data_IF_764088558313
#
_entry.id   IF_764088558313
#
_cell.length_a   1.000
_cell.length_b   1.000
_cell.length_c   1.000
_cell.angle_alpha   90.00
_cell.angle_beta   90.00
_cell.angle_gamma   90.00
#
_symmetry.space_group_name_H-M   'P 1'
#
loop_
_entity.id
_entity.type
_entity.pdbx_description
1 polymer ?
#
# COMPACT_ATOMS: atom_id res chain seq x y z
N UNK A 1 58.34 -13.95 -39.29
CA UNK A 1 57.93 -12.56 -40.33
C UNK A 1 56.32 -12.91 -39.72
N UNK A 2 55.75 -11.39 -40.13
CA UNK A 2 54.62 -10.26 -38.61
C UNK A 2 53.56 -10.69 -39.40
N UNK A 3 52.27 -10.33 -38.24
CA UNK A 3 51.26 -9.74 -38.30
C UNK A 3 50.67 -9.67 -37.21
N UNK A 4 50.36 -8.67 -36.01
CA UNK A 4 49.89 -7.35 -36.66
C UNK A 4 48.23 -7.18 -36.75
N UNK A 5 47.91 -7.15 -35.42
CA UNK A 5 46.41 -6.00 -35.45
C UNK A 5 45.80 -6.48 -34.10
N UNK A 6 45.88 -5.42 -32.87
CA UNK A 6 45.53 -4.24 -32.59
C UNK A 6 44.30 -4.14 -32.55
N UNK A 7 43.44 -4.77 -31.20
CA UNK A 7 42.04 -4.40 -30.98
C UNK A 7 42.03 -3.17 -30.52
N UNK A 8 40.98 -2.08 -30.99
CA UNK A 8 40.99 -0.97 -31.11
C UNK A 8 39.60 -0.84 -29.42
N UNK A 9 40.42 0.19 -28.54
CA UNK A 9 39.31 0.39 -27.59
C UNK A 9 38.04 1.13 -27.99
N UNK A 10 37.07 1.28 -27.34
CA UNK A 10 35.67 2.27 -27.30
C UNK A 10 36.40 3.33 -27.02
N UNK A 11 36.09 4.40 -27.78
CA UNK A 11 36.11 5.79 -27.33
C UNK A 11 35.62 6.50 -26.24
N UNK A 12 36.31 7.15 -25.46
CA UNK A 12 35.71 7.90 -23.99
C UNK A 12 34.54 8.97 -24.86
N UNK A 13 33.56 9.76 -23.75
CA UNK A 13 32.81 10.09 -24.27
C UNK A 13 33.60 12.31 -23.65
N UNK A 14 34.47 12.33 -24.67
CA UNK A 14 35.03 13.92 -24.23
C UNK A 14 34.49 15.27 -25.15
N UNK A 15 33.42 14.64 -26.13
CA UNK A 15 33.03 15.45 -26.64
C UNK A 15 31.86 16.66 -26.50
N UNK A 16 31.36 16.19 -25.32
CA UNK A 16 30.19 17.01 -24.77
C UNK A 16 31.03 17.82 -23.94
N UNK A 17 31.70 18.26 -23.34
CA UNK A 17 32.63 19.21 -22.41
C UNK A 17 32.91 20.67 -23.35
N UNK A 18 33.17 20.48 -24.71
CA UNK A 18 33.96 21.77 -25.51
C UNK A 18 32.51 22.07 -26.06
N UNK A 19 31.43 22.39 -25.87
CA UNK A 19 30.30 23.14 -26.69
C UNK A 19 29.72 24.54 -25.43
N UNK A 20 30.15 24.08 -24.33
CA UNK A 20 29.35 24.51 -23.15
C UNK A 20 29.96 26.03 -22.86
N UNK A 21 31.28 25.92 -23.53
CA UNK A 21 32.12 27.33 -23.27
C UNK A 21 32.19 28.63 -24.25
N UNK A 22 31.76 28.15 -25.56
CA UNK A 22 32.51 29.06 -26.06
C UNK A 22 30.76 30.24 -26.39
N UNK A 23 29.73 29.84 -25.38
CA UNK A 23 28.88 30.99 -25.68
C UNK A 23 28.93 32.29 -24.30
N UNK A 24 30.01 31.60 -23.94
CA UNK A 24 29.81 32.47 -22.51
C UNK A 24 30.70 33.52 -22.74
N UNK A 25 31.63 34.12 -23.67
CA UNK A 25 32.52 34.59 -24.25
C UNK A 25 32.21 35.54 -24.99
N UNK A 26 30.23 35.78 -25.42
CA UNK A 26 30.20 37.19 -25.97
C UNK A 26 29.22 37.58 -25.85
N UNK A 27 29.00 37.84 -23.78
CA UNK A 27 28.37 38.66 -23.51
C UNK A 27 29.19 39.78 -22.42
N UNK A 28 30.56 39.47 -22.89
CA UNK A 28 31.36 40.77 -22.28
C UNK A 28 31.63 41.82 -23.25
N UNK A 29 30.79 42.55 -24.01
CA UNK A 29 30.86 43.89 -24.63
C UNK A 29 30.32 44.52 -23.56
N UNK A 30 31.59 44.96 -22.64
CA UNK A 30 31.31 46.47 -21.29
C UNK A 30 30.63 47.63 -22.35
N UNK A 31 29.48 47.92 -22.40
CA UNK A 31 28.74 48.96 -22.80
C UNK A 31 28.84 49.57 -21.40
N UNK A 32 29.61 50.85 -21.55
CA UNK A 32 29.17 51.79 -20.50
C UNK A 32 27.96 52.06 -20.53
N UNK A 33 27.33 52.05 -19.01
CA UNK A 33 26.24 52.41 -19.15
C UNK A 33 26.23 53.68 -18.22
N UNK A 34 25.69 54.98 -18.90
CA UNK A 34 25.59 56.14 -18.24
C UNK A 34 24.90 55.92 -16.99
N UNK A 35 24.98 56.08 -16.19
CA UNK A 35 24.43 56.16 -14.32
C UNK A 35 22.94 57.21 -14.73
N UNK A 36 22.38 56.49 -15.23
CA UNK A 36 20.77 56.59 -15.40
C UNK A 36 20.26 55.67 -14.21
N UNK A 37 19.74 56.52 -13.47
CA UNK A 37 18.90 56.15 -12.25
C UNK A 37 17.37 55.24 -12.27
N UNK A 38 17.42 54.23 -11.41
CA UNK A 38 16.51 53.00 -11.51
C UNK A 38 14.90 53.17 -11.78
N UNK A 39 15.31 53.18 -13.02
CA UNK A 39 13.70 53.58 -13.48
C UNK A 39 12.55 53.14 -12.73
N UNK A 40 11.33 53.79 -12.78
CA UNK A 40 10.37 52.66 -12.03
C UNK A 40 9.83 51.84 -12.47
N UNK A 41 9.54 51.71 -13.97
CA UNK A 41 9.40 50.89 -15.09
C UNK A 41 10.57 49.50 -14.73
N UNK A 42 11.49 49.56 -14.69
CA UNK A 42 12.47 48.68 -14.50
C UNK A 42 12.09 48.02 -13.39
N UNK A 43 12.17 48.73 -11.91
CA UNK A 43 11.32 47.70 -10.91
C UNK A 43 10.13 47.09 -10.79
N UNK A 44 9.29 47.74 -11.50
CA UNK A 44 7.69 47.48 -11.97
C UNK A 44 8.00 45.82 -12.64
N UNK A 45 9.28 45.95 -13.66
CA UNK A 45 9.08 44.78 -14.26
C UNK A 45 9.51 43.68 -14.18
N UNK A 46 10.46 43.98 -12.76
CA UNK A 46 11.19 43.10 -12.38
C UNK A 46 9.84 42.43 -11.56
N UNK A 47 9.37 43.20 -10.83
CA UNK A 47 8.48 42.76 -9.88
C UNK A 47 7.29 41.78 -10.48
N UNK A 48 6.97 41.80 -11.86
CA UNK A 48 6.05 41.05 -12.20
C UNK A 48 6.73 39.80 -12.61
N UNK A 49 8.00 39.93 -13.06
CA UNK A 49 8.65 38.58 -14.06
C UNK A 49 8.79 37.74 -12.57
N UNK A 50 9.12 38.46 -11.18
CA UNK A 50 9.01 37.70 -10.35
C UNK A 50 7.91 37.01 -9.57
N UNK A 51 6.45 37.57 -9.95
CA UNK A 51 5.50 37.05 -9.36
C UNK A 51 5.07 35.98 -10.44
N UNK A 52 5.35 36.51 -11.63
CA UNK A 52 4.85 35.23 -12.82
C UNK A 52 6.04 34.08 -12.18
N UNK A 53 6.99 34.48 -12.26
CA UNK A 53 8.18 32.90 -11.98
C UNK A 53 7.63 32.10 -10.75
N UNK A 54 7.28 32.84 -9.19
CA UNK A 54 6.76 32.38 -8.07
C UNK A 54 5.47 31.57 -8.27
N UNK A 55 4.27 32.11 -9.27
CA UNK A 55 3.29 31.64 -9.06
C UNK A 55 3.13 30.43 -10.24
N UNK A 56 4.26 30.35 -11.53
CA UNK A 56 4.72 29.24 -12.24
C UNK A 56 5.32 28.03 -11.75
N UNK A 57 5.82 28.26 -10.67
CA UNK A 57 6.62 27.32 -9.68
C UNK A 57 5.82 26.36 -8.76
N UNK A 58 4.71 26.86 -8.35
CA UNK A 58 4.20 26.48 -6.97
C UNK A 58 2.92 25.62 -7.41
N UNK A 59 2.65 25.59 -8.83
CA UNK A 59 1.94 24.28 -8.54
C UNK A 59 2.21 22.80 -8.54
N UNK A 60 3.36 23.02 -9.63
CA UNK A 60 4.38 21.35 -9.35
C UNK A 60 4.55 21.31 -7.67
N UNK A 61 4.95 21.91 -7.00
CA UNK A 61 5.38 21.65 -5.59
C UNK A 61 4.00 21.46 -4.88
N UNK A 62 2.97 21.65 -4.44
CA UNK A 62 1.81 21.53 -4.39
C UNK A 62 1.40 19.75 -4.65
N UNK A 63 1.81 19.54 -5.54
CA UNK A 63 1.55 18.36 -6.51
C UNK A 63 2.37 17.17 -5.90
N UNK A 64 3.34 17.65 -5.83
CA UNK A 64 4.99 16.70 -5.54
C UNK A 64 4.67 16.22 -4.12
N UNK A 65 3.75 17.13 -3.06
CA UNK A 65 3.93 16.93 -0.92
C UNK A 65 2.48 16.49 -1.05
N UNK A 66 1.54 16.91 -2.51
CA UNK A 66 -0.09 15.90 -2.12
C UNK A 66 0.61 14.27 -2.57
N UNK A 67 1.29 13.76 -3.42
CA UNK A 67 1.54 12.59 -4.17
C UNK A 67 2.49 11.72 -2.64
N UNK A 68 3.37 12.48 -2.10
CA UNK A 68 4.09 11.80 -1.21
C UNK A 68 3.57 11.75 0.20
N UNK A 69 2.53 12.13 0.43
CA UNK A 69 1.42 11.88 1.66
C UNK A 69 0.73 11.10 1.66
N UNK A 70 0.16 10.85 0.01
CA UNK A 70 -0.97 9.45 -0.42
C UNK A 70 0.13 8.18 -0.53
N UNK A 71 1.60 8.59 -1.09
CA UNK A 71 2.03 7.24 -0.99
C UNK A 71 2.39 6.65 0.79
N UNK A 72 3.16 7.39 0.95
CA UNK A 72 3.03 7.15 2.76
C UNK A 72 2.05 6.50 3.24
N UNK A 73 0.57 7.00 2.87
CA UNK A 73 -0.45 6.00 3.47
C UNK A 73 -0.46 4.45 3.03
N UNK A 74 -0.83 4.75 1.92
CA UNK A 74 -0.84 3.52 1.27
C UNK A 74 0.24 2.30 1.76
N UNK A 75 1.84 2.50 1.68
CA UNK A 75 2.65 2.37 2.63
C UNK A 75 2.32 1.59 3.84
N UNK A 76 1.82 2.66 4.66
CA UNK A 76 1.41 2.13 6.12
C UNK A 76 -0.04 1.19 5.83
N UNK A 77 -0.71 1.38 5.04
CA UNK A 77 -2.33 0.37 4.93
C UNK A 77 -1.17 -1.06 4.20
N UNK A 78 -0.22 -1.19 3.22
CA UNK A 78 0.66 -2.16 3.22
C UNK A 78 1.08 -3.29 4.07
N UNK A 79 1.47 -2.27 4.55
CA UNK A 79 2.36 -2.89 6.24
C UNK A 79 1.39 -3.29 7.10
N UNK A 80 0.31 -2.60 7.41
CA UNK A 80 -0.63 -3.61 8.18
C UNK A 80 -0.93 -4.45 7.68
N UNK A 81 -1.77 -4.43 6.63
CA UNK A 81 -1.95 -5.87 5.49
C UNK A 81 -1.05 -6.81 5.62
N UNK A 82 0.37 -6.71 5.45
CA UNK A 82 1.22 -7.75 5.86
C UNK A 82 1.46 -8.63 7.36
N UNK A 83 1.21 -7.41 8.06
CA UNK A 83 1.10 -7.53 9.26
C UNK A 83 0.17 -8.44 10.05
N UNK A 84 -0.92 -8.31 9.58
CA UNK A 84 -1.96 -8.87 9.48
C UNK A 84 -1.89 -10.80 9.10
N UNK A 85 -1.21 -10.97 8.31
CA UNK A 85 -0.74 -11.93 7.37
C UNK A 85 0.08 -12.95 8.01
N UNK A 86 1.49 -12.02 9.17
CA UNK A 86 2.30 -12.32 9.12
C UNK A 86 1.62 -13.09 11.21
N UNK A 87 0.46 -12.06 11.61
CA UNK A 87 0.26 -12.78 12.60
C UNK A 87 -0.44 -13.80 12.84
N UNK A 88 -1.35 -14.22 11.48
CA UNK A 88 -2.19 -15.42 11.12
C UNK A 88 -0.83 -16.32 11.20
N UNK A 89 -0.13 -16.04 10.11
CA UNK A 89 1.09 -17.23 9.79
C UNK A 89 1.60 -17.53 11.39
N UNK A 90 2.06 -16.76 12.19
CA UNK A 90 2.99 -16.99 13.58
C UNK A 90 1.63 -17.83 14.03
N UNK A 91 0.62 -17.28 14.13
CA UNK A 91 -0.27 -18.34 15.11
C UNK A 91 -0.70 -19.66 14.70
N UNK A 92 -0.87 -19.70 13.46
CA UNK A 92 -0.65 -21.04 12.07
C UNK A 92 0.20 -21.89 12.89
N UNK A 93 1.54 -21.66 12.73
CA UNK A 93 3.00 -21.68 12.29
C UNK A 93 3.26 -22.36 14.12
N UNK A 94 2.80 -21.73 14.82
CA UNK A 94 2.82 -21.96 16.80
C UNK A 94 1.74 -23.40 17.08
N UNK A 95 1.19 -24.09 15.78
CA UNK A 95 -0.16 -24.77 16.46
C UNK A 95 -0.91 -24.40 17.60
N UNK A 96 -1.87 -25.44 17.88
CA UNK A 96 -2.70 -25.78 18.92
C UNK A 96 -3.95 -24.60 19.18
N UNK A 97 -4.17 -23.95 17.72
CA UNK A 97 -4.91 -22.54 17.58
C UNK A 97 -5.99 -22.78 17.34
N UNK A 98 -6.97 -21.89 18.02
CA UNK A 98 -8.98 -22.59 17.44
C UNK A 98 -9.09 -21.38 16.54
N UNK A 99 -10.53 -21.72 15.77
CA UNK A 99 -11.02 -21.50 15.05
C UNK A 99 -11.35 -20.16 15.14
N UNK A 100 -11.59 -19.33 16.46
CA UNK A 100 -11.65 -17.62 17.12
C UNK A 100 -10.50 -17.23 16.74
N UNK A 101 -9.27 -17.86 16.65
CA UNK A 101 -8.14 -17.23 16.39
C UNK A 101 -7.69 -16.74 14.88
N UNK A 102 -8.90 -17.86 14.25
CA UNK A 102 -8.30 -17.38 12.39
C UNK A 102 -9.61 -16.18 11.97
N UNK A 103 -8.94 -15.47 11.01
CA UNK A 103 -9.82 -14.94 10.31
C UNK A 103 -11.37 -16.02 9.71
N UNK A 104 -12.66 -14.99 9.50
CA UNK A 104 -13.66 -15.69 9.53
C UNK A 104 -13.94 -16.37 7.50
N UNK A 105 -14.81 -17.11 8.06
CA UNK A 105 -14.82 -17.77 6.58
C UNK A 105 -16.11 -17.01 5.96
N UNK A 106 -16.51 -16.38 4.63
CA UNK A 106 -17.60 -16.15 3.93
C UNK A 106 -18.31 -17.11 3.88
N UNK A 107 -19.44 -17.31 4.38
CA UNK A 107 -20.41 -18.53 3.54
C UNK A 107 -20.73 -18.98 2.36
N UNK A 108 -20.11 -20.19 2.19
CA UNK A 108 -20.14 -20.53 1.28
C UNK A 108 -19.39 -20.24 0.03
N UNK A 109 -18.29 -19.64 0.30
CA UNK A 109 -17.03 -19.52 -0.86
C UNK A 109 -16.29 -20.59 -0.72
N UNK A 110 -15.91 -20.58 -2.25
CA UNK A 110 -14.69 -21.87 -2.58
C UNK A 110 -13.62 -21.25 -2.16
N UNK A 111 -12.49 -21.88 -2.06
CA UNK A 111 -10.87 -21.26 -1.99
C UNK A 111 -10.60 -20.57 -3.51
N UNK A 112 -11.33 -20.95 -4.37
CA UNK A 112 -11.19 -19.90 -5.74
C UNK A 112 -11.65 -18.75 -5.82
N UNK A 113 -12.63 -18.66 -5.07
CA UNK A 113 -13.61 -17.13 -4.77
C UNK A 113 -12.60 -16.52 -3.63
N UNK A 114 -11.93 -16.86 -3.09
CA UNK A 114 -11.39 -15.99 -2.38
C UNK A 114 -10.06 -15.37 -3.26
N UNK A 115 -9.44 -16.63 -3.83
CA UNK A 115 -8.31 -16.06 -4.56
C UNK A 115 -8.73 -15.45 -5.81
N UNK A 116 -9.78 -14.90 -6.46
CA UNK A 116 -10.03 -14.49 -7.20
C UNK A 116 -10.70 -12.80 -6.59
N UNK A 117 -10.97 -12.93 -5.44
CA UNK A 117 -11.54 -11.71 -4.26
C UNK A 117 -12.67 -11.08 -5.01
N UNK A 118 -13.50 -11.43 -5.47
CA UNK A 118 -14.72 -11.05 -6.69
C UNK A 118 -15.53 -11.15 -5.60
N UNK A 119 -16.17 -12.15 -4.83
CA UNK A 119 -17.51 -12.53 -4.64
C UNK A 119 -17.54 -11.92 -2.69
N UNK A 120 -16.42 -11.45 -2.04
CA UNK A 120 -16.25 -11.31 -1.08
C UNK A 120 -16.95 -9.42 -0.90
N UNK A 121 -17.72 -9.37 -0.04
CA UNK A 121 -18.50 -7.79 0.25
C UNK A 121 -17.21 -7.32 0.67
N UNK A 122 -17.48 -6.11 0.66
CA UNK A 122 -16.76 -4.77 1.05
C UNK A 122 -17.16 -4.96 3.12
N UNK A 123 -16.27 -4.76 3.72
CA UNK A 123 -16.99 -4.83 5.17
C UNK A 123 -18.10 -3.61 5.91
N UNK A 124 -19.15 -4.09 6.32
CA UNK A 124 -20.15 -2.97 6.75
C UNK A 124 -20.28 -2.75 8.02
N UNK A 125 -19.64 -3.29 9.19
CA UNK A 125 -19.87 -3.17 10.64
C UNK A 125 -17.90 -2.99 11.21
N UNK A 126 -18.16 -2.44 12.19
CA UNK A 126 -17.04 -2.26 13.32
C UNK A 126 -16.77 -3.49 14.15
N UNK A 127 -15.43 -4.14 14.34
CA UNK A 127 -15.45 -4.90 15.14
C UNK A 127 -15.66 -3.93 17.08
N UNK A 128 -15.64 -4.88 18.17
CA UNK A 128 -15.58 -4.55 19.18
C UNK A 128 -14.30 -3.49 19.45
N UNK A 129 -13.00 -4.24 19.17
CA UNK A 129 -11.74 -4.18 19.33
C UNK A 129 -11.48 -2.85 19.04
N UNK A 130 -10.71 -2.30 19.17
CA UNK A 130 -9.57 -1.00 18.86
C UNK A 130 -8.36 -1.90 18.92
N UNK A 131 -7.34 -2.16 17.72
CA UNK A 131 -6.02 -2.06 17.86
C UNK A 131 -5.28 -0.64 17.75
N UNK A 132 -4.49 -0.47 18.63
CA UNK A 132 -3.37 0.84 18.66
C UNK A 132 -2.38 1.25 19.43
N UNK A 133 -1.51 1.79 18.77
CA UNK A 133 -0.23 1.84 19.16
C UNK A 133 -0.40 2.59 21.03
N UNK A 134 -1.55 3.44 20.90
CA UNK A 134 -1.46 3.77 22.48
C UNK A 134 -2.12 2.97 23.19
N UNK A 135 -1.33 2.39 24.62
CA UNK A 135 -2.22 1.85 25.28
C UNK A 135 -3.59 1.88 25.87
N UNK A 136 -4.03 3.25 26.09
CA UNK A 136 -5.42 3.18 26.69
C UNK A 136 -6.35 2.87 25.79
N UNK A 137 -6.22 3.07 24.31
CA UNK A 137 -7.08 2.37 23.34
C UNK A 137 -7.09 1.31 22.80
N UNK A 138 -6.15 0.29 22.90
CA UNK A 138 -5.50 -0.73 22.93
C UNK A 138 -6.92 -1.87 23.65
N UNK A 139 -7.71 -2.27 22.59
CA UNK A 139 -8.90 -3.14 23.01
C UNK A 139 -8.63 -4.76 22.68
N UNK A 140 -7.48 -5.05 21.73
CA UNK A 140 -7.24 -6.04 21.28
C UNK A 140 -7.60 -7.03 22.00
N UNK A 141 -8.56 -7.78 21.62
CA UNK A 141 -8.26 -9.00 22.71
C UNK A 141 -8.31 -9.97 21.36
N UNK A 142 -7.12 -11.12 21.39
CA UNK A 142 -6.08 -11.93 19.72
C UNK A 142 -7.22 -12.66 19.50
N UNK A 143 -8.62 -12.48 19.53
CA UNK A 143 -9.70 -13.03 18.82
C UNK A 143 -9.86 -12.46 17.32
N UNK A 144 -9.78 -13.25 16.37
CA UNK A 144 -10.26 -12.34 14.91
C UNK A 144 -11.63 -11.91 14.92
N UNK A 145 -12.03 -11.26 13.88
CA UNK A 145 -13.30 -11.10 13.91
C UNK A 145 -14.59 -12.34 13.28
N UNK A 146 -15.79 -12.11 14.40
CA UNK A 146 -16.38 -13.07 14.18
C UNK A 146 -17.04 -13.52 13.08
N UNK A 147 -17.11 -12.40 11.82
CA UNK A 147 -18.12 -12.26 10.53
C UNK A 147 -16.74 -11.78 9.55
N UNK A 148 -16.54 -12.17 8.56
CA UNK A 148 -16.49 -11.56 7.14
C UNK A 148 -16.58 -10.20 6.98
N UNK A 149 -17.52 -9.63 7.50
CA UNK A 149 -18.17 -8.44 7.12
C UNK A 149 -17.94 -6.88 7.91
N UNK A 150 -16.50 -7.82 9.02
CA UNK A 150 -16.70 -6.79 9.95
C UNK A 150 -15.06 -6.45 9.96
N UNK A 151 -14.92 -4.93 10.14
CA UNK A 151 -13.35 -4.82 9.82
C UNK A 151 -13.11 -4.00 11.64
N UNK A 152 -11.59 -4.39 11.71
CA UNK A 152 -11.19 -4.11 12.38
C UNK A 152 -10.30 -2.74 12.43
N UNK A 153 -10.76 -1.76 13.26
CA UNK A 153 -9.99 -0.25 13.38
C UNK A 153 -8.72 -0.58 13.94
N UNK A 154 -7.84 0.28 13.85
CA UNK A 154 -6.38 0.38 13.56
C UNK A 154 -6.17 2.11 14.00
N UNK A 155 -5.62 2.50 14.70
CA UNK A 155 -5.15 3.41 15.20
C UNK A 155 -3.51 3.37 15.03
N UNK A 156 -2.56 3.96 14.35
CA UNK A 156 -1.13 3.83 14.24
C UNK A 156 -0.33 5.07 14.52
N UNK A 157 -1.36 6.31 14.76
CA UNK A 157 -0.56 7.55 15.47
C UNK A 157 -0.41 7.34 16.61
N UNK A 158 0.65 8.47 17.03
CA UNK A 158 0.73 9.03 18.36
C UNK A 158 1.02 10.10 18.37
N UNK A 159 0.63 10.73 17.73
CA UNK A 159 1.24 12.42 18.12
C UNK A 159 1.39 12.65 19.39
N UNK A 160 2.63 13.67 19.02
CA UNK A 160 3.01 13.92 21.01
C UNK A 160 2.41 14.96 21.54
N UNK A 161 1.04 15.64 20.60
CA UNK A 161 0.98 16.78 21.43
C UNK A 161 -1.15 16.33 21.53
N UNK A 162 -1.47 15.02 21.04
CA UNK A 162 -2.51 14.67 21.57
C UNK A 162 -2.69 14.16 23.03
N UNK A 163 -3.65 13.98 23.43
CA UNK A 163 -4.41 13.22 24.45
C UNK A 163 -4.04 11.82 24.46
N UNK A 164 -3.93 11.41 25.85
CA UNK A 164 -3.05 9.65 25.35
C UNK A 164 -4.77 9.05 25.54
N UNK A 165 -5.63 9.43 25.80
CA UNK A 165 -7.22 8.89 25.53
C UNK A 165 -8.13 8.97 24.44
N UNK A 166 -7.27 10.12 23.29
CA UNK A 166 -8.28 10.34 22.01
C UNK A 166 -7.39 8.68 21.20
N UNK A 167 -8.97 8.14 21.23
CA UNK A 167 -8.57 6.84 20.08
C UNK A 167 -9.21 7.35 19.11
N UNK A 168 -8.56 7.03 17.67
CA UNK A 168 -8.83 7.98 16.24
C UNK A 168 -8.44 6.67 15.58
N UNK A 169 -9.11 5.75 14.64
CA UNK A 169 -8.59 5.34 14.01
C UNK A 169 -8.18 6.19 12.96
N UNK A 170 -7.04 5.25 12.19
CA UNK A 170 -6.57 6.13 10.67
C UNK A 170 -6.87 4.59 9.41
N UNK A 171 -7.15 3.58 9.99
CA UNK A 171 -7.38 2.43 9.01
C UNK A 171 -8.22 1.38 9.56
N UNK A 172 -9.00 1.07 8.61
CA UNK A 172 -9.60 -0.19 8.92
C UNK A 172 -9.46 -1.45 7.85
N UNK A 173 -9.50 -2.60 8.70
CA UNK A 173 -8.86 -3.47 8.04
C UNK A 173 -9.72 -4.99 8.50
N UNK A 174 -9.97 -5.56 6.98
CA UNK A 174 -10.88 -6.49 6.65
C UNK A 174 -10.23 -7.87 6.92
N UNK A 175 -10.33 -8.96 7.09
CA UNK A 175 -9.65 -10.24 6.92
C UNK A 175 -10.40 -11.25 6.56
N UNK A 176 -10.56 -11.95 5.63
CA UNK A 176 -10.90 -13.14 5.90
C UNK A 176 -10.22 -14.34 4.96
N UNK A 177 -11.18 -15.82 4.76
CA UNK A 177 -10.06 -16.96 4.78
C UNK A 177 -11.44 -17.69 4.00
N UNK A 178 -10.64 -18.77 3.16
CA UNK A 178 -11.11 -19.69 2.90
C UNK A 178 -11.73 -21.09 3.53
N UNK A 179 -12.38 -21.50 3.60
CA UNK A 179 -12.75 -23.02 4.45
C UNK A 179 -10.80 -23.87 4.63
N UNK A 180 -10.64 -23.73 3.82
CA UNK A 180 -8.77 -24.75 4.10
C UNK A 180 -8.88 -26.14 3.74
N UNK A 181 -8.24 -27.05 4.20
CA UNK A 181 -7.82 -27.94 3.93
C UNK A 181 -7.24 -28.37 5.02
N UNK A 182 -7.65 -29.42 5.45
CA UNK A 182 -7.31 -30.70 6.74
C UNK A 182 -6.06 -31.39 6.12
N UNK A 183 -5.05 -32.30 7.22
CA UNK A 183 -3.95 -32.73 7.02
C UNK A 183 -3.49 -33.92 5.63
N UNK A 184 -4.94 -34.07 5.03
CA UNK A 184 -5.20 -35.19 4.24
C UNK A 184 -5.23 -34.10 2.97
N UNK A 185 -5.37 -33.71 3.09
CA UNK A 185 -5.58 -31.84 1.86
C UNK A 185 -7.26 -32.43 1.52
N UNK A 186 -7.94 -32.48 2.25
CA UNK A 186 -9.42 -32.72 2.43
C UNK A 186 -9.82 -31.24 2.29
N UNK A 187 -11.08 -30.59 2.08
CA UNK A 187 -11.97 -29.42 2.47
C UNK A 187 -12.21 -29.84 4.13
N UNK A 188 -11.59 -29.05 4.83
CA UNK A 188 -12.34 -29.06 6.24
C UNK A 188 -13.55 -28.35 6.47
N UNK A 189 -14.23 -29.16 6.93
CA UNK A 189 -15.26 -29.32 7.52
C UNK A 189 -15.76 -28.90 8.96
N UNK A 190 -16.49 -27.98 8.96
CA UNK A 190 -17.28 -27.36 10.14
C UNK A 190 -16.59 -26.64 11.05
N UNK A 191 -15.75 -27.53 11.72
CA UNK A 191 -15.33 -27.56 13.30
C UNK A 191 -13.77 -27.70 13.24
N UNK A 192 -13.16 -28.44 11.93
CA UNK A 192 -11.62 -28.81 12.05
C UNK A 192 -10.94 -27.45 12.33
N UNK A 193 -10.08 -27.22 12.43
CA UNK A 193 -9.10 -26.08 12.59
C UNK A 193 -8.15 -26.76 10.81
N UNK A 194 -8.21 -25.35 9.79
CA UNK A 194 -7.49 -25.82 8.78
C UNK A 194 -5.98 -26.15 9.15
N UNK A 195 -5.50 -27.12 8.26
CA UNK A 195 -3.94 -27.25 8.23
C UNK A 195 -3.02 -25.89 6.94
N UNK A 196 -4.29 -25.61 6.10
CA UNK A 196 -3.98 -24.85 5.61
C UNK A 196 -5.04 -24.08 4.45
N UNK A 197 -5.02 -22.58 4.16
CA UNK A 197 -5.82 -21.96 3.79
C UNK A 197 -5.29 -20.81 2.46
N UNK A 198 -6.07 -20.14 2.46
CA UNK A 198 -6.15 -18.73 1.26
C UNK A 198 -7.03 -17.65 1.96
N UNK A 199 -6.33 -16.63 2.88
CA UNK A 199 -6.29 -15.53 3.48
C UNK A 199 -6.22 -14.29 2.22
N UNK A 200 -7.37 -13.20 2.55
CA UNK A 200 -7.23 -12.30 2.02
C UNK A 200 -7.26 -11.04 3.06
N UNK A 201 -6.45 -9.73 2.91
CA UNK A 201 -6.69 -8.68 3.78
C UNK A 201 -6.81 -7.56 3.02
N UNK A 202 -7.65 -7.05 3.35
CA UNK A 202 -8.03 -5.37 2.71
C UNK A 202 -7.99 -4.38 3.96
N UNK A 203 -7.16 -3.37 3.61
CA UNK A 203 -6.86 -2.13 4.28
C UNK A 203 -7.46 -0.69 3.78
N UNK A 204 -9.13 -0.36 4.12
CA UNK A 204 -9.86 0.81 3.86
C UNK A 204 -8.74 2.33 4.61
N UNK A 205 -9.06 2.49 4.25
CA UNK A 205 -9.15 4.26 5.14
C UNK A 205 -9.97 4.48 6.21
N UNK A 206 -9.69 5.25 7.08
CA UNK A 206 -11.01 5.59 7.90
C UNK A 206 -12.08 6.24 7.27
N UNK A 207 -11.54 7.32 6.54
CA UNK A 207 -12.43 8.59 5.67
C UNK A 207 -13.41 7.40 4.93
N UNK A 208 -13.19 6.21 5.00
CA UNK A 208 -14.37 5.31 4.34
C UNK A 208 -15.25 4.91 4.68
N UNK A 209 -15.41 4.85 6.38
CA UNK A 209 -16.23 4.17 7.40
C UNK A 209 -17.85 4.30 7.06
N UNK A 210 -18.21 5.98 6.62
CA UNK A 210 -19.23 6.06 6.77
C UNK A 210 -20.03 5.08 5.50
N UNK A 211 -19.49 5.20 3.83
CA UNK A 211 -19.15 4.44 3.31
C UNK A 211 -19.54 2.97 3.51
N UNK A 212 -18.81 2.51 4.23
CA UNK A 212 -18.49 1.17 4.16
C UNK A 212 -20.13 0.97 5.19
N UNK A 213 -20.25 1.72 6.35
CA UNK A 213 -21.54 1.07 7.16
C UNK A 213 -22.62 1.32 6.05
N UNK A 214 -22.56 2.50 5.29
CA UNK A 214 -23.77 2.58 4.37
C UNK A 214 -24.15 1.79 2.93
N UNK A 215 -23.19 0.19 3.34
CA UNK A 215 -22.63 -1.01 1.98
C UNK A 215 -22.74 -0.57 0.75
N UNK A 216 -21.97 0.75 0.94
CA UNK A 216 -21.68 1.21 -0.28
C UNK A 216 -19.74 1.15 -0.91
N UNK A 217 -19.21 0.19 0.27
CA UNK A 217 -18.09 -0.05 0.04
C UNK A 217 -17.09 -0.59 -1.66
N UNK A 218 -16.77 -0.46 -1.76
CA UNK A 218 -15.73 -1.28 -3.01
C UNK A 218 -14.60 -2.14 -2.61
N UNK A 219 -14.52 -3.27 -3.73
CA UNK A 219 -13.58 -4.08 -2.93
C UNK A 219 -12.16 -4.15 -3.52
N UNK A 220 -12.59 -3.25 -5.07
CA UNK A 220 -11.17 -2.98 -6.11
C UNK A 220 -10.23 -1.94 -5.29
N UNK A 221 -8.95 -2.08 -5.56
CA UNK A 221 -7.48 -1.46 -5.16
C UNK A 221 -7.92 0.28 -5.29
N UNK A 222 -8.16 1.17 -4.18
CA UNK A 222 -7.91 2.28 -4.53
C UNK A 222 -6.63 2.81 -6.07
N UNK A 223 -7.46 3.75 -6.99
CA UNK A 223 -6.14 4.00 -7.68
C UNK A 223 -6.12 5.60 -7.15
N UNK A 224 -4.31 5.61 -7.06
CA UNK A 224 -4.27 6.56 -6.58
C UNK A 224 -3.73 8.08 -7.57
N UNK A 225 -4.22 7.69 -8.75
CA UNK A 225 -3.74 8.46 -10.03
C UNK A 225 -4.41 9.70 -9.66
N UNK A 226 -3.15 10.60 -9.29
CA UNK A 226 -3.77 12.39 -9.77
C UNK A 226 -3.78 13.23 -8.29
N UNK A 227 -4.30 13.65 -8.15
CA UNK A 227 -4.23 14.77 -6.55
C UNK A 227 -5.86 14.55 -6.26
N UNK A 228 -6.43 13.92 -6.27
CA UNK A 228 -8.37 14.02 -6.01
C UNK A 228 -8.31 13.54 -4.40
N UNK A 229 -8.63 14.51 -4.12
CA UNK A 229 -7.98 14.63 -2.54
C UNK A 229 -8.47 13.28 -1.49
N UNK A 230 -9.23 12.76 -2.34
CA UNK A 230 -10.14 11.63 -1.59
C UNK A 230 -10.81 10.35 -2.41
N UNK A 231 -11.06 10.79 -3.17
CA UNK A 231 -11.96 10.61 -4.17
C UNK A 231 -12.15 8.72 -4.23
N UNK A 232 -10.83 7.83 -4.69
CA UNK A 232 -11.38 6.83 -4.42
C UNK A 232 -11.02 5.85 -3.15
N UNK A 233 -10.73 6.54 -2.02
CA UNK A 233 -10.30 6.33 -0.63
C UNK A 233 -11.52 6.51 0.12
N UNK A 234 -12.68 7.01 -0.31
CA UNK A 234 -13.58 6.80 0.70
C UNK A 234 -14.99 5.27 0.30
N UNK A 235 -13.91 4.74 -0.94
CA UNK A 235 -15.00 3.78 -1.01
C UNK A 235 -14.21 2.17 -1.35
N UNK A 236 -13.02 2.45 -1.60
CA UNK A 236 -12.28 1.55 -1.96
C UNK A 236 -11.03 1.66 -1.00
N UNK A 237 -10.61 0.17 -0.61
CA UNK A 237 -9.16 -0.51 -0.07
C UNK A 237 -7.64 0.46 -0.94
N UNK A 238 -7.04 0.80 0.15
CA UNK A 238 -5.67 1.27 -0.24
C UNK A 238 -4.51 0.11 -0.23
N UNK A 239 -5.03 -1.00 0.08
CA UNK A 239 -4.21 -2.16 0.10
C UNK A 239 -5.17 -3.33 -0.07
N UNK A 240 -4.72 -4.28 -0.83
CA UNK A 240 -5.29 -5.45 -0.97
C UNK A 240 -4.47 -6.41 -1.14
N UNK A 241 -4.26 -7.40 0.37
CA UNK A 241 -3.27 -8.80 -0.50
C UNK A 241 -3.56 -10.20 -0.18
N UNK A 242 -3.69 -11.40 -0.97
CA UNK A 242 -4.22 -12.66 -0.58
C UNK A 242 -2.88 -13.30 -0.46
N UNK A 243 -2.67 -14.53 0.78
CA UNK A 243 -1.66 -14.90 0.78
C UNK A 243 -2.42 -16.82 1.19
N UNK A 244 -1.38 -17.66 0.83
CA UNK A 244 -1.56 -18.92 1.19
C UNK A 244 -0.83 -19.22 2.51
N UNK A 245 -1.66 -19.77 3.47
CA UNK A 245 -1.25 -20.16 4.99
C UNK A 245 -0.99 -22.08 4.52
N UNK A 246 0.22 -22.46 5.31
CA UNK A 246 0.20 -23.39 5.48
C UNK A 246 0.98 -23.83 6.87
N UNK A 247 0.34 -24.86 7.31
CA UNK A 247 1.13 -25.35 8.93
C UNK A 247 2.56 -25.94 8.48
N UNK A 248 3.57 -26.01 9.35
CA UNK A 248 4.48 -26.87 8.45
C UNK A 248 4.31 -28.17 9.43
N UNK A 249 4.08 -29.55 8.92
CA UNK A 249 4.09 -30.71 9.79
C UNK A 249 5.04 -31.48 8.50
N UNK A 250 6.05 -32.21 8.94
CA UNK A 250 7.03 -32.88 8.74
C UNK A 250 7.19 -34.10 7.70
N UNK A 251 5.75 -34.14 7.20
CA UNK A 251 5.59 -34.87 5.63
C UNK A 251 5.12 -34.79 4.44
N UNK A 252 3.74 -33.48 4.97
CA UNK A 252 2.63 -33.77 4.10
C UNK A 252 2.20 -31.80 3.21
N UNK A 253 3.10 -31.27 3.82
CA UNK A 253 3.14 -29.71 3.85
C UNK A 253 3.07 -29.91 1.87
N UNK A 254 3.66 -30.48 1.30
CA UNK A 254 3.97 -30.28 -0.01
C UNK A 254 2.82 -30.79 -0.87
N UNK A 255 1.92 -31.50 -0.44
CA UNK A 255 1.08 -31.62 -1.24
C UNK A 255 0.06 -30.65 -0.84
N UNK A 256 -0.29 -30.72 0.55
CA UNK A 256 -1.28 -29.27 0.89
C UNK A 256 -1.06 -28.13 0.09
N UNK A 257 -0.08 -28.08 0.01
CA UNK A 257 0.35 -26.50 -0.88
C UNK A 257 0.09 -26.65 -2.23
N UNK A 258 0.11 -28.08 -2.97
CA UNK A 258 0.07 -28.05 -4.79
C UNK A 258 -1.59 -28.38 -4.58
N UNK A 259 -2.13 -28.63 -3.81
CA UNK A 259 -3.68 -28.82 -3.59
C UNK A 259 -4.37 -27.35 -3.76
N UNK A 260 -3.82 -26.53 -3.06
CA UNK A 260 -4.32 -24.92 -2.61
C UNK A 260 -3.93 -24.20 -3.44
N UNK A 261 -2.86 -24.85 -4.19
CA UNK A 261 -2.04 -24.08 -5.75
C UNK A 261 -1.96 -24.59 -6.83
N UNK A 262 -2.96 -25.10 -7.82
CA UNK A 262 -3.00 -25.90 -8.43
C UNK A 262 -2.12 -25.35 -9.82
N UNK A 263 -1.16 -25.58 -10.74
CA UNK A 263 -0.75 -25.24 -11.43
C UNK A 263 -1.46 -24.72 -12.79
N UNK A 264 -2.82 -25.06 -12.83
CA UNK A 264 -3.81 -24.20 -14.14
C UNK A 264 -4.63 -22.94 -13.54
N UNK A 265 -3.96 -22.48 -12.06
CA UNK A 265 -4.41 -21.15 -12.18
C UNK A 265 -3.59 -20.30 -11.68
N UNK A 266 -2.81 -19.81 -13.29
CA UNK A 266 -1.39 -19.10 -13.64
C UNK A 266 -2.07 -18.36 -14.23
N UNK A 267 -3.08 -17.46 -13.54
CA UNK A 267 -3.73 -16.22 -13.76
C UNK A 267 -3.46 -15.26 -12.32
N UNK A 268 -2.12 -14.19 -12.58
CA UNK A 268 -1.74 -13.15 -11.57
C UNK A 268 -1.35 -14.74 -10.01
N UNK A 269 0.20 -14.86 -10.44
CA UNK A 269 1.17 -15.12 -9.76
C UNK A 269 0.83 -14.82 -7.62
N UNK A 270 0.28 -15.44 -7.69
CA UNK A 270 -0.40 -15.52 -6.00
C UNK A 270 -0.38 -17.19 -5.36
N UNK A 271 0.45 -18.16 -5.83
CA UNK A 271 0.88 -19.21 -5.62
C UNK A 271 2.35 -19.11 -6.09
#
# INVERSE_FOLDING_TARGET
MPAGSTQPNPPSPQWALRLALSLSQRLSASRRQPDQGLTLIEGLVAIIVIAVTIVSITPPIFWATGTRVQNRKVEQASQIAQGEIDRVRAIVERGGYTLNQLPPVPFGTAQEDIIRGTTIRAPNAPTATLISSKPLCNTNTETAPTNYQQYIPIDTDNPPNEPANVCKPEFLVQTFRSLGVDSNGNPATGLATPEGFVMGVRVYASVAEAELRANRGEIRQASLKGTSGLGGQRLRPLAVQYSTIVRSIASQNLSIYRKLCPASAATTGQC
#
